data_IF_628906713935
#
_entry.id   IF_628906713935
#
_cell.length_a   1.000
_cell.length_b   1.000
_cell.length_c   1.000
_cell.angle_alpha   90.00
_cell.angle_beta   90.00
_cell.angle_gamma   90.00
#
_symmetry.space_group_name_H-M   'P 1'
#
loop_
_entity.id
_entity.type
_entity.pdbx_description
1 polymer ?
#
# COMPACT_ATOMS: atom_id res chain seq x y z
N UNK A 1 -12.28 -3.30 -11.21
CA UNK A 1 -12.77 -3.21 -12.77
C UNK A 1 -14.01 -2.20 -13.12
N UNK A 2 -14.09 -1.85 -13.81
CA UNK A 2 -15.51 -1.10 -14.51
C UNK A 2 -16.45 -1.29 -15.54
N UNK A 3 -17.45 -1.58 -15.90
CA UNK A 3 -18.71 -1.53 -16.39
C UNK A 3 -17.70 -2.13 -17.56
N UNK A 4 -18.31 -3.10 -18.50
CA UNK A 4 -17.39 -3.62 -19.39
C UNK A 4 -15.84 -3.38 -19.81
N UNK A 5 -15.28 -3.83 -18.48
CA UNK A 5 -13.72 -4.02 -18.71
C UNK A 5 -13.42 -5.61 -18.78
N UNK A 6 -12.72 -6.22 -19.11
CA UNK A 6 -12.05 -7.80 -19.30
C UNK A 6 -10.45 -7.39 -19.89
N UNK A 7 -10.06 -8.46 -19.42
CA UNK A 7 -8.74 -8.73 -19.43
C UNK A 7 -8.56 -10.50 -20.13
N UNK A 8 -7.91 -10.50 -21.04
CA UNK A 8 -7.96 -11.69 -21.84
C UNK A 8 -6.47 -12.49 -20.92
N UNK A 9 -6.83 -13.43 -20.38
CA UNK A 9 -5.44 -14.43 -19.60
C UNK A 9 -4.56 -15.07 -20.97
N UNK A 10 -3.40 -15.22 -20.63
CA UNK A 10 -2.85 -15.25 -19.69
C UNK A 10 -2.39 -14.04 -19.06
N UNK A 11 -3.19 -12.73 -19.04
CA UNK A 11 -2.06 -11.50 -18.40
C UNK A 11 -2.02 -11.53 -17.17
N UNK A 12 -1.66 -10.62 -16.06
CA UNK A 12 -0.87 -10.61 -15.34
C UNK A 12 -1.30 -9.18 -14.50
N UNK A 13 -2.33 -8.57 -14.00
CA UNK A 13 -2.24 -7.46 -13.07
C UNK A 13 -1.96 -7.58 -11.42
N UNK A 14 -1.09 -6.06 -11.17
CA UNK A 14 -0.45 -5.63 -9.86
C UNK A 14 -1.52 -5.37 -9.36
N UNK A 15 -1.56 -5.83 -7.96
CA UNK A 15 -2.45 -5.88 -6.44
C UNK A 15 -3.15 -4.46 -6.82
N UNK A 16 -4.36 -4.23 -5.92
CA UNK A 16 -5.32 -2.96 -6.07
C UNK A 16 -5.15 -2.12 -7.31
N UNK A 17 -4.50 -2.42 -8.38
CA UNK A 17 -4.67 -1.47 -9.69
C UNK A 17 -6.39 -1.67 -10.29
N UNK A 18 -6.63 -0.88 -10.89
CA UNK A 18 -7.93 -0.35 -12.33
C UNK A 18 -7.77 -1.00 -12.57
N UNK A 19 -8.82 -1.33 -13.48
CA UNK A 19 -8.79 -1.94 -15.23
C UNK A 19 -9.97 -1.12 -15.65
N UNK A 20 -9.95 -0.33 -16.85
CA UNK A 20 -11.04 0.56 -17.57
C UNK A 20 -10.71 -0.27 -19.01
N UNK A 21 -11.40 -0.78 -19.55
CA UNK A 21 -11.83 -1.59 -20.82
C UNK A 21 -11.11 -2.92 -21.28
N UNK A 22 -10.93 -2.92 -22.41
CA UNK A 22 -11.22 -4.31 -23.11
C UNK A 22 -9.64 -4.42 -23.29
N UNK A 23 -8.70 -5.31 -22.30
CA UNK A 23 -7.29 -5.46 -22.46
C UNK A 23 -6.99 -6.51 -22.86
N UNK A 24 -6.92 -6.96 -24.48
CA UNK A 24 -6.71 -7.75 -25.36
C UNK A 24 -5.05 -8.56 -25.28
N UNK A 25 -3.80 -8.02 -24.56
CA UNK A 25 -2.79 -7.98 -24.80
C UNK A 25 -2.20 -9.09 -23.51
N UNK A 26 -1.63 -10.25 -23.23
CA UNK A 26 -1.29 -10.95 -22.19
C UNK A 26 -0.19 -9.74 -21.25
N UNK A 27 -0.39 -8.63 -21.07
CA UNK A 27 0.78 -7.81 -20.33
C UNK A 27 0.83 -8.27 -18.69
N UNK A 28 2.22 -8.50 -18.64
CA UNK A 28 2.56 -8.85 -16.80
C UNK A 28 2.79 -7.34 -16.29
N UNK A 29 1.43 -6.59 -15.51
CA UNK A 29 2.23 -5.51 -15.05
C UNK A 29 1.89 -6.15 -13.14
N UNK A 30 2.21 -7.21 -12.92
CA UNK A 30 2.39 -7.81 -11.44
C UNK A 30 3.62 -7.18 -10.78
N UNK A 31 4.11 -6.39 -10.75
CA UNK A 31 5.45 -5.35 -10.08
C UNK A 31 5.33 -4.22 -10.33
N UNK A 32 3.70 -3.73 -10.78
CA UNK A 32 3.56 -2.17 -10.45
C UNK A 32 1.67 -2.73 -9.98
N UNK A 33 1.95 -2.40 -8.99
CA UNK A 33 0.71 -2.28 -8.20
C UNK A 33 -0.04 -1.13 -7.96
N UNK A 34 -1.30 -0.89 -7.54
CA UNK A 34 -2.14 0.18 -7.78
C UNK A 34 -2.11 0.94 -8.97
N UNK A 35 -2.16 0.64 -10.16
CA UNK A 35 -2.01 1.32 -11.36
C UNK A 35 -3.50 0.94 -12.30
N UNK A 36 -3.08 1.85 -13.30
CA UNK A 36 -4.74 2.35 -13.50
C UNK A 36 -4.12 1.65 -15.25
N UNK A 37 -4.92 0.61 -15.48
CA UNK A 37 -4.38 -0.56 -16.92
C UNK A 37 -6.32 0.80 -17.50
N UNK A 38 -5.80 1.35 -18.76
CA UNK A 38 -7.06 1.66 -19.51
C UNK A 38 -6.50 1.41 -20.62
N UNK A 39 -7.78 1.33 -21.69
CA UNK A 39 -7.66 0.58 -22.51
C UNK A 39 -7.53 2.66 -23.80
N UNK A 40 -7.27 2.61 -24.59
CA UNK A 40 -7.24 3.79 -25.45
C UNK A 40 -6.50 2.95 -27.37
N UNK A 41 -7.52 3.55 -28.03
CA UNK A 41 -7.14 2.89 -29.79
C UNK A 41 -6.98 1.46 -29.47
N UNK A 42 -7.56 0.49 -28.59
CA UNK A 42 -7.06 -0.93 -28.31
C UNK A 42 -5.46 -1.44 -28.02
N UNK A 43 -4.78 -0.22 -27.48
CA UNK A 43 -3.41 -0.19 -26.70
C UNK A 43 -3.75 0.04 -25.26
N UNK A 44 -3.53 -0.82 -24.78
CA UNK A 44 -2.93 -0.60 -23.29
C UNK A 44 -2.33 0.32 -22.89
N UNK A 45 -2.76 1.25 -22.03
CA UNK A 45 -1.84 2.84 -20.81
C UNK A 45 -1.99 2.89 -19.60
N UNK A 46 -0.70 2.30 -19.42
CA UNK A 46 -0.60 2.16 -18.03
C UNK A 46 -0.47 3.56 -17.10
N UNK A 47 -0.92 3.74 -15.97
CA UNK A 47 -0.17 4.89 -15.11
C UNK A 47 -0.15 4.29 -13.99
N UNK A 48 1.23 3.95 -13.46
CA UNK A 48 1.67 3.62 -12.13
C UNK A 48 1.32 4.16 -11.22
N UNK A 49 0.82 3.15 -10.28
CA UNK A 49 0.77 3.54 -8.48
C UNK A 49 -0.04 5.22 -8.48
N UNK A 50 -1.27 5.37 -9.16
CA UNK A 50 -2.33 6.13 -9.36
C UNK A 50 -3.03 6.10 -8.56
N UNK A 51 -3.39 4.35 -8.48
CA UNK A 51 -4.37 4.45 -7.71
C UNK A 51 -4.14 4.17 -6.01
N UNK A 52 -3.07 4.55 -5.60
CA UNK A 52 -3.03 5.04 -4.37
C UNK A 52 -2.78 6.03 -3.31
N UNK A 53 -3.39 7.06 -4.28
CA UNK A 53 -4.43 8.52 -4.41
C UNK A 53 -6.01 8.57 -4.33
N UNK A 54 -6.21 7.35 -4.65
CA UNK A 54 -8.01 6.92 -4.84
C UNK A 54 -8.64 7.18 -3.72
N UNK A 55 -10.13 8.13 -3.81
CA UNK A 55 -10.44 7.61 -2.56
C UNK A 55 -11.47 6.50 -2.43
N UNK A 56 -11.16 5.64 -3.74
CA UNK A 56 -12.38 4.48 -4.13
C UNK A 56 -11.47 3.28 -3.42
N UNK A 57 -9.70 3.45 -3.45
CA UNK A 57 -9.06 2.09 -3.01
C UNK A 57 -9.36 2.21 -1.53
N UNK A 58 -9.03 3.37 -0.72
CA UNK A 58 -8.88 3.88 0.30
C UNK A 58 -10.57 3.24 1.05
N UNK A 59 -11.69 3.83 0.54
CA UNK A 59 -13.06 3.51 1.04
C UNK A 59 -12.71 1.71 0.61
N UNK A 60 -12.18 0.62 0.00
CA UNK A 60 -12.57 0.07 -0.36
C UNK A 60 -11.71 -1.00 0.74
N UNK A 61 -10.72 -0.47 1.01
CA UNK A 61 -9.75 -1.00 1.46
C UNK A 61 -10.34 -1.19 3.48
N UNK A 62 -11.08 -0.06 3.79
CA UNK A 62 -11.90 0.43 4.96
C UNK A 62 -12.86 -0.76 4.90
N UNK A 63 -13.92 -0.95 3.78
CA UNK A 63 -15.05 -2.18 3.23
C UNK A 63 -14.54 -3.53 3.96
N UNK A 64 -13.40 -3.79 3.42
CA UNK A 64 -13.10 -5.19 3.47
C UNK A 64 -13.39 -6.16 4.69
N UNK A 65 -12.43 -5.79 5.63
CA UNK A 65 -12.53 -5.82 7.61
C UNK A 65 -13.91 -5.49 8.07
N UNK A 66 -14.80 -4.54 7.83
CA UNK A 66 -15.63 -4.29 7.90
C UNK A 66 -17.06 -5.94 7.82
N UNK A 67 -17.01 -6.02 6.13
CA UNK A 67 -17.80 -7.04 5.64
C UNK A 67 -17.32 -8.00 6.17
N UNK A 68 -16.14 -8.16 6.78
CA UNK A 68 -16.00 -9.86 7.12
C UNK A 68 -17.09 -10.16 8.26
N UNK A 69 -17.89 -10.89 8.00
CA UNK A 69 -18.81 -11.69 8.88
C UNK A 69 -18.71 -13.21 9.06
N UNK A 70 -17.35 -13.51 8.87
CA UNK A 70 -17.31 -14.83 9.41
C UNK A 70 -17.47 -14.69 10.92
N UNK A 71 -18.50 -15.61 11.28
CA UNK A 71 -18.93 -15.82 12.56
C UNK A 71 -18.66 -17.04 13.79
N UNK A 72 -17.74 -17.98 12.60
CA UNK A 72 -17.61 -19.04 13.34
C UNK A 72 -16.38 -18.91 14.24
N UNK A 73 -16.31 -19.84 15.73
CA UNK A 73 -15.08 -19.19 16.61
C UNK A 73 -14.23 -19.95 16.00
N UNK A 74 -13.93 -20.95 14.85
CA UNK A 74 -12.72 -22.26 14.24
C UNK A 74 -12.56 -20.85 12.96
N UNK A 75 -12.10 -20.20 12.91
CA UNK A 75 -11.24 -19.43 11.51
C UNK A 75 -10.67 -20.10 10.73
N UNK A 76 -10.83 -20.66 9.70
CA UNK A 76 -10.19 -21.28 9.10
C UNK A 76 -9.24 -20.98 8.50
N UNK A 77 -9.72 -19.56 7.44
CA UNK A 77 -8.91 -18.63 6.64
C UNK A 77 -8.16 -17.76 7.49
N UNK A 78 -7.19 -17.68 7.30
CA UNK A 78 -6.06 -16.73 8.00
C UNK A 78 -6.25 -15.18 7.29
N UNK A 79 -6.53 -14.32 7.01
CA UNK A 79 -6.22 -13.10 6.51
C UNK A 79 -6.12 -11.66 6.50
N UNK A 80 -5.01 -11.09 5.96
CA UNK A 80 -4.30 -9.89 6.52
C UNK A 80 -5.43 -9.24 5.49
N UNK A 81 -5.67 -7.79 6.21
CA UNK A 81 -6.49 -6.83 5.57
C UNK A 81 -5.79 -5.80 5.12
N UNK A 82 -4.66 -5.69 5.56
CA UNK A 82 -3.46 -4.90 5.35
C UNK A 82 -3.22 -4.00 4.05
N UNK A 83 -4.15 -2.94 3.94
CA UNK A 83 -3.29 -2.46 2.02
C UNK A 83 -2.02 -2.18 1.88
N UNK A 84 -1.48 -2.00 2.95
CA UNK A 84 0.32 -2.05 2.56
C UNK A 84 0.96 -3.24 3.50
N UNK A 85 2.02 -3.74 3.08
CA UNK A 85 2.35 -4.55 3.44
C UNK A 85 3.29 -5.16 3.01
N UNK A 86 4.47 -6.28 3.72
CA UNK A 86 5.69 -6.90 2.27
C UNK A 86 5.12 -7.06 0.88
N UNK A 87 4.57 -7.92 0.83
CA UNK A 87 4.04 -8.13 -0.51
C UNK A 87 3.99 -7.47 -1.46
N UNK A 88 2.91 -6.09 -0.87
CA UNK A 88 2.82 -4.82 -1.93
C UNK A 88 4.18 -4.05 -1.88
N UNK A 89 4.64 -3.45 -0.87
CA UNK A 89 5.73 -3.10 -1.01
C UNK A 89 6.81 -3.04 -1.45
N UNK A 90 7.16 -4.73 -1.56
CA UNK A 90 7.97 -5.49 -2.13
C UNK A 90 7.62 -5.03 -3.91
N UNK A 91 6.40 -5.36 -4.52
CA UNK A 91 6.19 -4.92 -5.59
C UNK A 91 6.37 -3.51 -6.05
N UNK A 92 5.84 -2.27 -4.72
CA UNK A 92 6.31 -0.97 -5.12
C UNK A 92 7.99 -1.19 -5.26
N UNK A 93 8.88 -1.36 -4.60
CA UNK A 93 10.11 -1.77 -5.02
C UNK A 93 10.65 -2.11 -6.22
N UNK A 94 10.11 -2.98 -6.40
CA UNK A 94 10.66 -3.71 -7.61
C UNK A 94 9.77 -2.90 -9.30
N UNK A 95 8.56 -2.34 -8.84
CA UNK A 95 8.16 -1.65 -9.97
C UNK A 95 8.80 0.27 -9.74
N UNK A 96 9.79 0.60 -8.66
CA UNK A 96 10.57 1.82 -9.16
C UNK A 96 11.46 1.79 -9.55
N UNK A 97 12.26 -0.05 -9.42
CA UNK A 97 13.67 -0.28 -10.25
C UNK A 97 13.37 -0.41 -11.90
N UNK A 98 11.84 -0.89 -12.14
CA UNK A 98 11.19 -1.25 -13.73
C UNK A 98 11.29 0.25 -14.38
N UNK A 99 10.44 1.37 -13.38
CA UNK A 99 10.54 2.45 -14.01
C UNK A 99 11.55 3.12 -14.17
N UNK A 100 12.59 3.12 -13.11
CA UNK A 100 13.95 3.44 -13.34
C UNK A 100 14.83 3.10 -14.76
N UNK A 101 14.99 1.62 -14.43
CA UNK A 101 15.33 1.23 -15.63
C UNK A 101 14.70 1.30 -17.07
N UNK A 102 13.72 1.77 -17.58
CA UNK A 102 13.36 2.15 -18.55
C UNK A 102 13.44 3.65 -18.75
N UNK A 103 13.82 4.66 -17.78
CA UNK A 103 14.26 5.47 -17.75
C UNK A 103 15.48 5.74 -18.48
N UNK A 104 16.35 4.93 -18.13
CA UNK A 104 17.82 4.58 -18.12
C UNK A 104 17.94 4.17 -19.92
N UNK A 105 17.15 3.32 -19.82
CA UNK A 105 17.96 2.69 -21.23
C UNK A 105 16.74 3.42 -22.42
N UNK A 106 15.78 3.44 -22.81
CA UNK A 106 15.18 4.94 -23.80
C UNK A 106 14.96 6.34 -23.22
N UNK A 107 15.94 6.75 -22.34
CA UNK A 107 16.22 7.70 -22.24
C UNK A 107 15.27 8.57 -21.07
N UNK A 108 15.23 9.64 -20.30
CA UNK A 108 14.86 10.73 -19.78
C UNK A 108 13.99 11.71 -20.07
N UNK A 109 13.67 12.02 -21.58
CA UNK A 109 13.40 13.18 -22.41
C UNK A 109 11.88 12.37 -23.17
N UNK A 110 12.30 10.54 -23.35
CA UNK A 110 11.24 10.16 -24.06
C UNK A 110 9.78 10.29 -23.78
N UNK A 111 8.76 10.48 -24.67
CA UNK A 111 7.75 10.86 -24.77
C UNK A 111 6.90 9.41 -23.98
N UNK A 112 7.04 8.32 -24.21
CA UNK A 112 6.50 6.93 -23.71
C UNK A 112 7.16 6.12 -24.03
N UNK A 113 7.19 5.38 -22.88
CA UNK A 113 7.99 4.26 -22.55
C UNK A 113 6.86 2.78 -23.04
N UNK A 114 7.60 1.69 -23.36
CA UNK A 114 6.61 0.28 -23.75
C UNK A 114 7.38 -0.50 -22.33
N UNK A 115 6.19 -0.76 -21.92
CA UNK A 115 7.15 -2.46 -21.08
C UNK A 115 5.63 -3.30 -20.75
N UNK A 116 6.00 -4.99 -21.50
CA UNK A 116 4.94 -5.93 -21.44
C UNK A 116 4.04 -5.58 -22.19
N UNK A 117 3.95 -4.90 -23.17
CA UNK A 117 2.82 -4.42 -24.04
C UNK A 117 2.27 -3.60 -23.58
N UNK A 118 2.25 -2.51 -22.82
CA UNK A 118 1.41 -1.56 -22.21
C UNK A 118 2.38 -0.73 -22.41
N UNK A 119 1.54 0.92 -23.05
CA UNK A 119 2.19 2.30 -23.06
C UNK A 119 1.97 3.01 -21.94
N UNK A 120 3.16 3.69 -21.12
CA UNK A 120 3.80 4.50 -20.21
C UNK A 120 3.96 5.76 -20.40
N UNK A 121 2.79 6.86 -20.45
CA UNK A 121 3.12 8.43 -20.65
C UNK A 121 4.59 8.59 -19.68
N UNK A 122 5.79 9.46 -20.09
CA UNK A 122 6.49 10.06 -19.52
C UNK A 122 5.77 10.87 -18.17
N UNK A 123 5.14 11.75 -18.29
CA UNK A 123 4.37 12.13 -16.96
C UNK A 123 3.71 11.21 -15.90
N UNK A 124 3.12 9.82 -16.22
CA UNK A 124 2.59 9.21 -15.84
C UNK A 124 3.69 8.37 -15.02
N UNK A 125 4.96 8.22 -15.59
CA UNK A 125 6.14 7.50 -15.12
C UNK A 125 6.35 7.74 -13.74
N UNK A 126 7.38 9.13 -14.25
CA UNK A 126 7.69 10.33 -13.27
C UNK A 126 6.52 10.69 -11.67
N UNK A 127 4.85 10.81 -12.35
CA UNK A 127 4.71 11.06 -11.23
C UNK A 127 4.04 9.58 -10.78
N UNK A 128 4.52 8.14 -11.27
CA UNK A 128 4.42 6.58 -10.60
C UNK A 128 5.35 6.78 -9.67
N UNK A 129 6.45 6.80 -9.85
CA UNK A 129 8.01 6.98 -9.30
C UNK A 129 7.80 8.30 -7.83
N UNK A 130 7.25 9.27 -8.13
CA UNK A 130 7.02 9.96 -6.74
C UNK A 130 5.43 9.41 -6.03
N UNK A 131 4.97 8.77 -6.31
CA UNK A 131 3.76 8.55 -5.62
C UNK A 131 4.02 6.88 -4.66
N UNK A 132 5.45 6.22 -5.60
CA UNK A 132 5.51 4.81 -5.22
C UNK A 132 6.93 5.11 -3.60
N UNK A 133 7.83 6.61 -4.20
CA UNK A 133 8.21 6.88 -3.10
C UNK A 133 7.45 7.67 -1.92
N UNK A 134 6.46 8.10 -1.86
CA UNK A 134 5.52 8.34 -1.01
C UNK A 134 5.28 7.00 -0.10
N UNK A 135 5.12 6.24 -1.05
CA UNK A 135 4.47 5.13 0.23
C UNK A 135 4.92 3.94 0.51
N UNK A 136 6.45 3.99 0.26
CA UNK A 136 7.63 3.49 0.84
C UNK A 136 7.79 4.48 1.99
N UNK A 137 8.19 5.69 2.04
CA UNK A 137 8.31 6.27 3.00
C UNK A 137 6.99 6.03 4.25
N UNK A 138 6.04 5.92 3.98
CA UNK A 138 4.77 5.66 4.23
C UNK A 138 4.65 4.64 5.45
N UNK A 139 5.04 3.28 4.31
CA UNK A 139 5.23 1.98 5.19
C UNK A 139 6.69 2.16 6.13
N UNK A 140 7.55 2.04 5.75
CA UNK A 140 8.92 2.10 6.08
C UNK A 140 8.80 2.94 7.54
N UNK A 141 8.47 4.25 7.78
CA UNK A 141 8.31 4.75 9.20
C UNK A 141 6.90 4.32 9.97
N UNK A 142 6.15 3.95 9.30
CA UNK A 142 5.54 3.15 10.22
C UNK A 142 5.50 2.34 10.95
N UNK A 143 5.50 1.31 10.04
CA UNK A 143 7.06 -0.15 11.12
C UNK A 143 7.65 1.00 12.08
N UNK A 144 8.85 1.79 11.92
CA UNK A 144 9.90 2.23 12.83
C UNK A 144 8.80 2.91 13.67
N UNK A 145 7.77 3.69 13.81
CA UNK A 145 7.16 4.31 14.98
C UNK A 145 6.56 3.26 15.67
N UNK A 146 5.75 2.01 14.80
CA UNK A 146 5.13 1.15 15.84
C UNK A 146 6.65 0.49 16.70
N UNK A 147 7.31 -0.11 15.99
CA UNK A 147 8.90 -0.57 16.79
C UNK A 147 8.67 0.24 17.74
N UNK A 148 9.08 1.15 17.68
CA UNK A 148 9.40 2.49 19.47
C UNK A 148 8.27 2.56 20.04
N UNK A 149 6.96 2.15 19.72
CA UNK A 149 6.19 2.96 20.49
C UNK A 149 5.93 2.53 21.82
N UNK A 150 5.28 3.52 22.56
CA UNK A 150 5.32 3.53 24.23
C UNK A 150 6.51 3.27 25.03
N UNK A 151 7.97 3.34 24.31
CA UNK A 151 9.46 2.63 25.35
C UNK A 151 10.39 4.27 25.15
N UNK A 152 10.55 4.32 26.51
CA UNK A 152 11.73 5.72 26.56
C UNK A 152 13.01 5.12 26.53
N UNK A 153 13.65 5.88 25.67
CA UNK A 153 15.16 5.22 25.66
C UNK A 153 15.57 6.32 26.34
N UNK A 154 17.13 5.94 26.77
CA UNK A 154 18.06 6.62 27.64
C UNK A 154 19.44 7.12 26.53
N UNK A 155 19.52 5.86 25.43
CA UNK A 155 20.83 6.27 25.30
C UNK A 155 20.89 5.26 23.36
N UNK A 156 21.68 6.20 22.57
CA UNK A 156 21.63 5.55 21.06
C UNK A 156 21.50 3.74 21.10
N UNK A 157 22.74 3.46 22.29
CA UNK A 157 22.58 1.51 22.39
C UNK A 157 21.10 1.09 22.50
N UNK A 158 20.44 1.50 23.43
CA UNK A 158 19.02 1.16 23.69
C UNK A 158 18.18 1.41 22.57
N UNK A 159 18.16 2.22 21.57
CA UNK A 159 17.27 2.57 20.21
C UNK A 159 18.05 0.73 19.25
N UNK A 160 19.60 1.01 19.52
CA UNK A 160 19.78 0.07 18.61
C UNK A 160 19.23 -1.60 18.82
N UNK A 161 19.47 -1.34 20.08
CA UNK A 161 18.84 -2.59 20.72
C UNK A 161 17.47 -3.41 20.38
N UNK A 162 16.35 -1.89 20.73
CA UNK A 162 15.21 -2.20 20.09
C UNK A 162 14.62 -2.48 18.54
N UNK A 163 15.80 -1.97 17.94
CA UNK A 163 15.20 -1.93 16.57
C UNK A 163 16.07 -3.57 15.82
N UNK A 164 16.55 -4.36 16.51
CA UNK A 164 17.24 -5.68 16.65
C UNK A 164 15.75 -6.63 15.94
N UNK A 165 15.67 -7.20 15.15
CA UNK A 165 14.94 -8.24 14.84
C UNK A 165 14.85 -9.05 16.16
N UNK A 166 13.21 -9.51 16.11
CA UNK A 166 12.86 -10.71 17.29
C UNK A 166 13.33 -12.16 16.90
N UNK A 167 13.65 -12.37 15.69
CA UNK A 167 13.42 -13.77 14.97
C UNK A 167 14.20 -13.08 13.27
N UNK A 168 14.97 -14.40 12.72
CA UNK A 168 15.34 -14.23 11.49
C UNK A 168 14.74 -14.48 10.47
N UNK A 169 13.60 -15.12 10.62
CA UNK A 169 12.58 -15.41 9.79
C UNK A 169 12.00 -13.96 9.46
N UNK A 170 11.33 -14.21 8.08
CA UNK A 170 10.47 -12.78 7.77
C UNK A 170 11.69 -12.13 6.70
N UNK A 171 12.85 -12.20 6.33
CA UNK A 171 13.56 -11.64 5.31
C UNK A 171 13.17 -12.37 3.99
N UNK A 172 13.51 -11.80 2.89
CA UNK A 172 13.14 -12.12 1.86
C UNK A 172 11.93 -11.54 1.06
N UNK A 173 11.09 -12.54 0.08
CA UNK A 173 10.09 -12.39 -0.48
C UNK A 173 8.85 -12.63 0.10
N UNK A 174 7.85 -11.73 0.28
CA UNK A 174 6.70 -12.37 0.70
C UNK A 174 5.48 -12.52 -0.15
N UNK A 175 4.28 -13.61 -0.05
CA UNK A 175 3.67 -13.96 -1.50
C UNK A 175 2.10 -13.86 -0.19
N UNK A 176 0.99 -13.81 -1.29
CA UNK A 176 -0.29 -13.96 -0.02
C UNK A 176 -0.69 -14.95 -1.36
N UNK A 177 -1.14 -15.80 0.03
CA UNK A 177 -1.76 -17.05 -0.19
C UNK A 177 -3.14 -16.66 0.08
N UNK A 178 -4.19 -16.63 -0.58
CA UNK A 178 -5.87 -16.20 -0.62
C UNK A 178 -5.91 -15.63 0.87
N UNK A 179 -5.39 -14.30 0.71
CA UNK A 179 -5.43 -13.42 1.95
C UNK A 179 -4.39 -13.80 3.05
N UNK A 180 -3.75 -14.88 3.32
CA UNK A 180 -2.23 -14.86 3.95
C UNK A 180 -1.63 -14.49 3.48
N UNK A 181 -0.85 -13.33 4.17
CA UNK A 181 0.39 -12.89 3.61
C UNK A 181 1.67 -13.34 4.64
N UNK A 182 2.79 -14.01 4.01
CA UNK A 182 3.38 -14.64 4.88
C UNK A 182 4.66 -14.60 4.03
N UNK A 183 5.69 -14.75 5.30
CA UNK A 183 7.49 -14.97 4.23
C UNK A 183 7.31 -16.12 3.15
N UNK A 184 7.59 -16.12 2.00
CA UNK A 184 7.82 -17.24 1.03
C UNK A 184 8.60 -18.21 1.58
N UNK A 185 9.66 -17.92 2.06
CA UNK A 185 10.86 -19.41 2.79
C UNK A 185 9.85 -19.92 3.88
N UNK A 186 8.60 -19.81 4.69
CA UNK A 186 7.47 -20.47 5.31
C UNK A 186 6.69 -21.20 4.65
N UNK A 187 6.45 -20.67 3.79
CA UNK A 187 5.67 -21.56 2.67
C UNK A 187 6.21 -22.48 2.03
N UNK A 188 7.45 -22.60 1.18
CA UNK A 188 8.46 -23.64 0.67
C UNK A 188 8.46 -24.31 1.87
N UNK A 189 9.42 -23.97 2.71
CA UNK A 189 9.30 -25.16 3.95
C UNK A 189 8.08 -26.07 4.20
N UNK A 190 6.56 -25.09 4.48
CA UNK A 190 5.64 -26.42 4.86
C UNK A 190 5.35 -26.79 3.16
N UNK A 191 5.73 -26.52 2.14
CA UNK A 191 5.63 -27.26 0.92
C UNK A 191 6.78 -28.63 1.00
N UNK A 192 8.07 -28.14 1.50
CA UNK A 192 8.69 -29.60 1.15
C UNK A 192 8.44 -30.42 2.48
N UNK A 193 7.47 -29.94 3.76
CA UNK A 193 7.25 -30.58 5.02
C UNK A 193 5.76 -31.70 4.71
N UNK A 194 5.03 -31.09 3.90
CA UNK A 194 4.05 -31.87 3.32
C UNK A 194 4.88 -32.84 2.05
N UNK A 195 5.33 -32.69 1.26
CA UNK A 195 5.97 -33.42 -0.03
C UNK A 195 6.82 -34.70 0.50
N UNK A 196 7.63 -34.53 1.87
CA UNK A 196 8.40 -35.18 2.35
C UNK A 196 7.46 -36.19 3.20
N UNK A 197 6.24 -36.21 3.56
CA UNK A 197 5.59 -36.91 4.52
C UNK A 197 5.29 -36.54 5.64
N UNK A 198 5.99 -35.43 6.14
CA UNK A 198 6.36 -35.26 7.86
C UNK A 198 5.12 -34.42 7.83
N UNK A 199 4.16 -33.60 7.53
CA UNK A 199 2.75 -33.24 7.49
C UNK A 199 2.04 -33.99 6.52
N UNK A 200 1.32 -34.59 7.18
CA UNK A 200 -0.13 -35.53 6.19
C UNK A 200 -1.03 -35.20 6.69
N UNK A 201 -1.63 -34.15 7.42
CA UNK A 201 -3.16 -33.88 8.01
C UNK A 201 -3.53 -32.23 8.03
N UNK A 202 -4.37 -31.79 6.93
CA UNK A 202 -4.96 -30.70 6.83
C UNK A 202 -4.81 -29.67 8.13
N UNK A 203 -5.13 -30.17 9.28
CA UNK A 203 -4.82 -29.46 10.68
C UNK A 203 -3.57 -29.22 10.47
N UNK A 204 -2.84 -29.65 10.36
CA UNK A 204 -1.34 -29.38 10.93
C UNK A 204 -1.10 -28.19 9.84
N UNK A 205 -1.15 -28.38 8.51
CA UNK A 205 -1.02 -27.09 7.91
C UNK A 205 -1.44 -25.49 7.89
N UNK A 206 -3.11 -26.24 8.61
CA UNK A 206 -3.77 -25.27 8.89
C UNK A 206 -3.28 -24.30 10.37
N UNK A 207 -2.85 -25.32 11.25
CA UNK A 207 -1.67 -24.46 12.33
C UNK A 207 -0.58 -23.69 11.87
N UNK A 208 -0.17 -24.17 10.89
CA UNK A 208 0.94 -23.45 10.09
C UNK A 208 0.55 -22.38 9.58
N UNK A 209 -0.11 -21.66 8.86
CA UNK A 209 -1.11 -20.53 9.15
C UNK A 209 -1.50 -19.79 9.87
N UNK A 210 -1.85 -20.73 10.65
CA UNK A 210 -1.95 -19.77 11.94
C UNK A 210 -1.37 -18.89 12.80
N UNK A 211 -0.48 -19.88 12.60
CA UNK A 211 0.99 -19.63 13.42
C UNK A 211 1.63 -18.29 12.75
N UNK A 212 1.82 -18.22 11.59
CA UNK A 212 2.18 -17.04 10.29
C UNK A 212 1.72 -16.13 10.70
N UNK A 213 -0.27 -16.25 10.76
CA UNK A 213 -0.89 -15.12 10.95
C UNK A 213 -0.56 -14.35 11.97
N UNK A 214 -0.21 -14.83 13.20
CA UNK A 214 -0.24 -14.62 14.60
C UNK A 214 1.15 -13.98 14.93
N UNK A 215 1.79 -14.35 14.40
CA UNK A 215 3.37 -14.09 14.29
C UNK A 215 3.56 -12.64 13.23
N UNK A 216 2.39 -12.02 12.63
CA UNK A 216 1.97 -11.64 11.35
C UNK A 216 3.59 -10.40 11.38
N UNK A 217 3.31 -9.22 12.43
CA UNK A 217 3.94 -8.05 13.30
C UNK A 217 5.37 -8.38 13.16
N UNK A 218 5.49 -10.03 13.90
CA UNK A 218 6.76 -10.03 14.35
C UNK A 218 7.83 -10.45 13.04
N UNK A 219 7.20 -11.05 11.86
CA UNK A 219 7.64 -11.31 10.98
C UNK A 219 7.93 -10.18 9.92
N UNK A 220 7.41 -9.58 9.82
CA UNK A 220 6.60 -7.85 9.24
C UNK A 220 7.96 -7.13 9.28
N UNK A 221 8.03 -7.30 10.62
CA UNK A 221 8.92 -6.34 11.25
C UNK A 221 10.16 -6.86 10.72
N UNK A 222 11.23 -8.10 10.52
CA UNK A 222 12.11 -8.94 10.20
C UNK A 222 12.72 -8.14 8.54
N UNK A 223 11.43 -8.05 7.53
CA UNK A 223 11.63 -7.28 6.60
C UNK A 223 11.99 -6.05 6.22
N UNK A 224 10.77 -5.21 7.42
CA UNK A 224 10.95 -3.63 7.45
C UNK A 224 12.19 -3.00 7.69
N UNK A 225 12.73 -3.70 8.56
CA UNK A 225 14.23 -3.49 9.08
C UNK A 225 15.23 -4.17 8.05
N UNK A 226 15.02 -4.83 7.23
CA UNK A 226 16.08 -5.32 6.19
C UNK A 226 16.02 -3.83 5.03
N UNK A 227 14.50 -3.77 4.51
CA UNK A 227 14.20 -2.78 3.81
C UNK A 227 14.60 -0.96 4.33
N UNK A 228 14.33 -0.93 5.51
CA UNK A 228 14.65 0.82 6.14
C UNK A 228 16.65 0.67 6.16
N UNK A 229 17.14 -0.56 6.48
CA UNK A 229 18.66 -0.19 5.82
C UNK A 229 18.90 0.04 4.32
N UNK A 230 18.43 -0.71 3.38
CA UNK A 230 18.61 -0.55 2.39
C UNK A 230 18.32 0.75 1.84
N UNK A 231 16.98 1.14 2.06
CA UNK A 231 16.56 2.17 1.57
C UNK A 231 16.92 3.75 1.58
N UNK A 232 17.39 4.06 3.23
CA UNK A 232 17.78 5.24 4.02
C UNK A 232 19.24 4.80 3.72
N UNK A 233 19.91 3.84 3.22
CA UNK A 233 21.52 3.75 3.22
C UNK A 233 22.18 3.45 4.88
N UNK A 234 21.65 2.84 5.38
CA UNK A 234 21.98 2.88 7.05
C UNK A 234 22.63 1.70 7.87
N UNK A 235 23.60 1.48 8.46
CA UNK A 235 24.47 0.60 9.16
C UNK A 235 23.70 0.33 10.85
N UNK A 236 23.03 -0.55 11.04
CA UNK A 236 22.82 -1.06 12.52
C UNK A 236 23.55 -0.65 13.11
N UNK A 237 24.55 -0.72 13.12
CA UNK A 237 25.63 -0.49 14.55
C UNK A 237 25.71 1.02 14.76
N UNK A 238 25.24 1.98 13.80
CA UNK A 238 26.11 3.46 13.65
C UNK A 238 24.41 4.27 13.39
N UNK A 239 23.66 3.67 13.07
CA UNK A 239 22.16 4.04 13.55
C UNK A 239 21.61 5.01 14.42
N UNK A 240 21.13 6.35 14.77
CA UNK A 240 20.93 7.33 15.75
C UNK A 240 19.69 7.89 15.90
N UNK A 241 18.98 8.42 17.30
CA UNK A 241 18.06 8.90 17.35
C UNK A 241 18.13 9.65 16.46
N UNK A 242 18.88 10.70 15.81
CA UNK A 242 18.86 11.66 14.47
C UNK A 242 18.12 11.25 13.32
N UNK A 243 19.02 9.89 13.22
CA UNK A 243 18.64 9.10 12.04
C UNK A 243 16.78 8.97 11.51
N UNK A 244 16.59 8.55 12.83
CA UNK A 244 15.14 8.24 13.52
C UNK A 244 14.48 9.26 13.21
N UNK A 245 14.75 10.53 13.86
CA UNK A 245 14.12 11.97 13.70
C UNK A 245 13.50 11.84 11.66
N UNK A 246 14.99 11.97 11.40
CA UNK A 246 14.89 12.11 9.74
C UNK A 246 13.73 11.55 8.64
N UNK A 247 13.95 10.13 9.31
CA UNK A 247 13.10 8.68 8.78
C UNK A 247 11.14 9.25 9.11
N UNK A 248 11.36 9.34 10.47
CA UNK A 248 9.80 10.01 10.94
C UNK A 248 9.51 11.46 10.20
N UNK A 249 10.57 12.43 10.02
CA UNK A 249 9.97 13.16 9.58
C UNK A 249 9.82 13.20 7.96
N UNK A 250 10.08 12.37 6.86
CA UNK A 250 10.35 12.25 5.75
C UNK A 250 8.71 11.31 5.33
N UNK A 251 8.20 10.47 6.82
CA UNK A 251 7.15 9.77 6.72
C UNK A 251 6.18 10.59 7.06
N UNK A 252 5.96 11.39 8.32
CA UNK A 252 5.13 12.38 8.32
C UNK A 252 4.72 13.35 7.01
N UNK A 253 5.76 14.10 6.64
CA UNK A 253 5.47 14.54 4.90
C UNK A 253 5.01 13.89 3.67
N UNK A 254 5.35 12.49 3.88
CA UNK A 254 4.86 11.38 2.94
C UNK A 254 2.78 11.39 3.38
N UNK A 255 2.71 10.64 4.51
CA UNK A 255 1.52 10.69 4.81
C UNK A 255 0.57 11.43 4.57
N UNK A 256 1.07 13.08 5.32
CA UNK A 256 -0.02 14.26 4.64
C UNK A 256 -0.26 14.43 3.33
N UNK A 257 1.25 14.30 2.55
CA UNK A 257 0.70 14.50 0.70
C UNK A 257 0.00 13.50 0.22
N UNK A 258 0.08 12.14 1.10
CA UNK A 258 -1.19 11.66 0.28
C UNK A 258 -2.33 11.54 0.91
N UNK A 259 -2.49 11.91 2.03
CA UNK A 259 -4.16 12.08 2.77
C UNK A 259 -4.09 13.26 2.16
N UNK A 260 -3.52 14.59 1.64
CA UNK A 260 -4.19 15.82 0.85
C UNK A 260 -4.42 15.44 -0.79
N UNK A 261 -3.50 14.27 -1.16
CA UNK A 261 -3.99 13.86 -2.64
C UNK A 261 -5.73 13.13 -2.68
N UNK A 262 -5.35 12.03 -1.62
CA UNK A 262 -6.61 11.54 -1.27
C UNK A 262 -7.78 12.66 -1.08
N UNK A 263 -7.60 13.27 -0.23
CA UNK A 263 -8.63 14.27 0.17
C UNK A 263 -8.97 15.04 -1.53
N UNK A 264 -8.19 15.77 -2.29
CA UNK A 264 -8.46 16.39 -3.57
C UNK A 264 -9.38 15.02 -4.52
N UNK A 265 -8.72 13.90 -4.07
CA UNK A 265 -9.71 12.92 -5.09
C UNK A 265 -11.14 13.08 -4.66
N UNK A 266 -11.39 13.00 -3.70
CA UNK A 266 -12.51 12.74 -2.32
C UNK A 266 -13.40 13.96 -3.02
N UNK A 267 -13.27 15.19 -3.04
CA UNK A 267 -13.27 16.40 -3.80
C UNK A 267 -14.16 16.48 -5.46
N UNK A 268 -13.43 16.16 -6.46
CA UNK A 268 -13.78 15.55 -7.40
C UNK A 268 -15.18 14.68 -7.37
N UNK A 269 -15.38 13.64 -6.49
CA UNK A 269 -16.74 13.05 -5.96
C UNK A 269 -17.85 13.99 -6.23
N UNK A 270 -17.65 15.31 -5.41
CA UNK A 270 -18.42 16.11 -5.52
C UNK A 270 -18.64 17.93 -6.58
N UNK A 271 -17.78 17.56 -7.19
CA UNK A 271 -17.79 17.92 -8.62
C UNK A 271 -19.12 18.21 -9.54
N UNK A 272 -19.56 19.45 -10.54
CA UNK A 272 -20.76 19.89 -10.87
C UNK A 272 -20.86 18.66 -11.53
N UNK A 273 -19.58 17.94 -12.26
CA UNK A 273 -19.92 16.54 -13.74
C UNK A 273 -20.87 15.69 -12.36
N UNK A 274 -21.07 15.24 -11.33
CA UNK A 274 -21.33 14.04 -10.77
C UNK A 274 -23.01 14.48 -10.03
N UNK A 275 -23.03 15.70 -10.36
CA UNK A 275 -24.49 15.86 -9.87
C UNK A 275 -25.50 15.98 -10.96
N UNK A 276 -24.94 15.45 -12.41
CA UNK A 276 -26.00 14.78 -13.55
C UNK A 276 -26.40 13.96 -13.19
N UNK A 277 -27.75 14.02 -13.28
CA UNK A 277 -28.83 13.20 -12.91
C UNK A 277 -29.69 13.54 -11.32
N UNK A 278 -29.17 14.15 -10.69
CA UNK A 278 -29.90 14.99 -9.38
C UNK A 278 -30.80 16.49 -9.67
N UNK A 279 -31.96 16.00 -9.06
CA UNK A 279 -32.80 17.44 -9.38
C UNK A 279 -33.75 17.38 -10.93
N UNK A 280 -33.81 16.05 -11.41
CA UNK A 280 -34.30 16.01 -12.70
C UNK A 280 -35.19 16.95 -13.42
N UNK A 281 -36.14 17.47 -12.49
CA UNK A 281 -37.09 18.18 -12.60
C UNK A 281 -36.87 19.71 -11.75
N UNK A 282 -35.82 19.66 -11.18
CA UNK A 282 -35.78 21.06 -10.50
C UNK A 282 -34.29 22.45 -11.05
N UNK A 283 -34.39 23.40 -10.45
CA UNK A 283 -33.42 24.12 -11.08
C UNK A 283 -31.98 24.20 -10.32
N UNK A 284 -31.17 24.81 -10.33
CA UNK A 284 -29.98 24.32 -10.40
C UNK A 284 -29.52 24.53 -8.35
N UNK A 285 -30.83 24.82 -7.72
CA UNK A 285 -30.49 24.98 -6.31
C UNK A 285 -31.02 23.72 -5.91
N UNK A 286 -32.96 23.13 -6.75
CA UNK A 286 -32.80 21.80 -6.32
C UNK A 286 -32.37 20.86 -6.60
N UNK A 287 -31.01 21.06 -7.54
CA UNK A 287 -30.08 19.86 -8.13
C UNK A 287 -29.09 20.10 -6.84
N UNK A 288 -28.35 20.96 -6.70
CA UNK A 288 -27.53 21.22 -5.60
C UNK A 288 -28.11 20.90 -3.92
N UNK A 289 -29.37 20.62 -3.72
CA UNK A 289 -30.07 20.65 -2.25
C UNK A 289 -30.50 18.84 -2.24
N UNK A 290 -30.93 18.28 -3.69
CA UNK A 290 -30.72 16.77 -3.80
C UNK A 290 -29.76 16.35 -3.87
N UNK A 291 -28.70 16.95 -4.44
CA UNK A 291 -27.19 15.79 -4.15
C UNK A 291 -26.97 16.13 -2.79
N UNK A 292 -26.93 17.72 -2.22
CA UNK A 292 -26.42 17.36 -0.68
C UNK A 292 -27.28 16.45 0.23
N UNK A 293 -29.18 16.42 0.06
CA UNK A 293 -29.81 15.25 0.53
C UNK A 293 -29.09 13.76 0.76
N UNK A 294 -28.93 13.53 -0.46
CA UNK A 294 -28.34 12.51 -1.32
C UNK A 294 -26.87 12.10 -0.85
N UNK A 295 -25.82 12.65 -0.84
CA UNK A 295 -23.79 12.81 -0.64
C UNK A 295 -23.87 13.30 0.20
N UNK A 296 -25.01 13.95 1.01
CA UNK A 296 -24.20 15.22 1.97
C UNK A 296 -23.48 16.14 1.80
N UNK A 297 -23.35 17.49 2.44
CA UNK A 297 -22.58 18.52 2.58
C UNK A 297 -20.97 17.34 2.05
N UNK A 298 -20.03 18.48 1.43
CA UNK A 298 -18.37 17.60 1.36
C UNK A 298 -17.88 18.18 2.81
N UNK A 299 -18.11 19.38 3.58
CA UNK A 299 -17.73 19.76 4.43
C UNK A 299 -17.66 18.26 6.09
N UNK A 300 -19.09 17.36 5.74
CA UNK A 300 -19.47 17.05 6.52
C UNK A 300 -19.59 15.55 6.27
N UNK A 301 -19.45 15.15 5.47
CA UNK A 301 -19.14 13.79 4.45
C UNK A 301 -17.90 13.18 5.66
N UNK A 302 -18.26 11.72 5.88
CA UNK A 302 -17.84 11.16 6.81
C UNK A 302 -16.71 10.56 7.04
N UNK A 303 -15.72 10.55 5.80
CA UNK A 303 -14.73 10.07 4.69
C UNK A 303 -13.84 11.54 4.90
N UNK A 304 -14.90 12.55 4.31
CA UNK A 304 -13.36 13.73 4.44
C UNK A 304 -13.21 13.91 5.85
N UNK A 305 -13.92 14.00 7.32
CA UNK A 305 -13.39 14.79 8.37
C UNK A 305 -12.80 13.30 9.05
N UNK A 306 -13.15 12.35 8.39
CA UNK A 306 -11.71 11.05 8.76
C UNK A 306 -10.33 11.28 8.36
N UNK A 307 -10.03 11.84 6.87
CA UNK A 307 -9.05 12.04 6.50
C UNK A 307 -8.39 13.16 7.02
N UNK A 308 -9.26 14.30 7.40
CA UNK A 308 -8.27 15.57 8.12
C UNK A 308 -8.09 15.24 9.44
N UNK A 309 -9.19 14.27 10.17
CA UNK A 309 -8.67 13.80 11.45
C UNK A 309 -7.21 12.68 11.51
N UNK A 310 -7.30 12.00 10.60
CA UNK A 310 -6.08 10.68 10.19
C UNK A 310 -4.91 12.06 10.30
N UNK A 311 -4.90 13.04 9.04
CA UNK A 311 -3.73 13.82 8.83
C UNK A 311 -3.14 14.43 10.55
N UNK A 312 -4.14 15.04 11.27
CA UNK A 312 -4.07 15.51 12.77
C UNK A 312 -3.22 14.12 13.26
N UNK A 313 -4.24 13.47 13.76
CA UNK A 313 -3.47 11.87 14.63
C UNK A 313 -2.08 11.54 13.86
N UNK A 314 -1.93 11.59 12.72
CA UNK A 314 -0.82 11.14 12.27
C UNK A 314 0.57 12.14 12.54
N UNK A 315 0.49 13.27 12.60
CA UNK A 315 1.47 14.54 12.46
C UNK A 315 1.60 14.26 14.30
N UNK A 316 0.39 14.23 15.27
CA UNK A 316 0.94 14.09 16.56
C UNK A 316 1.63 12.92 17.31
N UNK A 317 1.15 11.36 16.05
CA UNK A 317 2.19 10.40 16.13
C UNK A 317 3.49 10.40 16.22
N UNK A 318 4.20 11.47 14.49
CA UNK A 318 5.24 11.34 14.48
C UNK A 318 5.91 12.68 15.47
N UNK A 319 5.40 13.97 15.93
CA UNK A 319 5.59 14.77 16.65
C UNK A 319 6.01 14.09 18.19
N UNK A 320 5.22 13.18 18.56
CA UNK A 320 5.40 12.37 20.04
C UNK A 320 6.41 12.05 19.78
N UNK A 321 6.81 11.05 19.04
CA UNK A 321 8.11 10.34 18.74
C UNK A 321 9.23 10.98 18.60
N UNK A 322 9.30 12.14 17.96
CA UNK A 322 10.53 12.93 17.74
C UNK A 322 10.59 13.55 19.03
N UNK A 323 9.92 14.23 20.01
CA UNK A 323 9.91 14.68 21.46
C UNK A 323 10.24 13.93 21.98
N UNK A 324 9.75 12.62 22.37
CA UNK A 324 10.86 11.45 23.10
C UNK A 324 12.06 11.45 22.67
N UNK A 325 12.96 11.01 21.94
CA UNK A 325 13.57 10.92 21.37
C UNK A 325 15.28 11.54 20.83
N UNK A 326 14.49 12.91 20.54
CA UNK A 326 15.40 14.14 20.34
C UNK A 326 16.66 14.42 21.07
N UNK A 327 16.47 14.15 22.25
CA UNK A 327 17.49 14.39 23.24
C UNK A 327 18.23 12.94 23.34
N UNK A 328 17.83 11.89 22.86
CA UNK A 328 19.17 11.05 23.37
C UNK A 328 20.12 10.82 22.42
N UNK A 329 21.30 10.46 22.80
CA UNK A 329 22.62 10.68 22.73
C UNK A 329 23.43 8.93 22.60
#
# INVERSE_FOLDING_TARGET
TTSNSYVLWPAKVGPFSLILGRHYQHSDTSNLPFSYLVENNNATHLAPAINLRSVGTIRDAKKWPERDRRKDPDKLDFINFNLLSPYTIQKVFAGVNILKNLQATAGETSEIYTYQSCIIKNTALKRGLELYEIVIHKFLGNSIIKRLENIRFASNEEIRNRLKPDTPVGSGEWVDISGLIAPKSEIDHLLCQIESGEITKLKEINNVFKQLHEQYYTLEWTWAWEKIQEFYNLTPATITAEDIVAIVEKWKTSVVKLDEMIYNDAKKEFSLSFKTGFGSDGNIQDQAMDFEYVRGAFDKNPFVVTTLKHIEDKKALGDELIERIKNVK
#
